data_IF_500764444005
#
_entry.id   IF_500764444005
#
_cell.length_a   1.000
_cell.length_b   1.000
_cell.length_c   1.000
_cell.angle_alpha   90.00
_cell.angle_beta   90.00
_cell.angle_gamma   90.00
#
_symmetry.space_group_name_H-M   'P 1'
#
loop_
_entity.id
_entity.type
_entity.pdbx_description
1 polymer ?
#
# COMPACT_ATOMS: atom_id res chain seq x y z
N UNK A 1 -23.65 -27.57 12.76
CA UNK A 1 -23.30 -27.21 11.16
C UNK A 1 -24.17 -25.86 10.34
N UNK A 2 -23.38 -24.55 11.17
CA UNK A 2 -24.24 -23.38 10.05
C UNK A 2 -23.72 -22.85 9.00
N UNK A 3 -22.90 -23.74 8.09
CA UNK A 3 -21.99 -23.00 7.07
C UNK A 3 -22.68 -23.67 5.83
N UNK A 4 -23.22 -24.63 5.81
CA UNK A 4 -24.14 -25.87 5.46
C UNK A 4 -25.25 -25.33 4.60
N UNK A 5 -26.19 -24.17 5.74
CA UNK A 5 -26.58 -23.19 5.56
C UNK A 5 -27.06 -21.98 4.40
N UNK A 6 -25.37 -22.18 3.43
CA UNK A 6 -25.64 -21.58 3.09
C UNK A 6 -25.41 -21.80 1.24
N UNK A 7 -25.64 -23.14 1.63
CA UNK A 7 -26.46 -23.82 0.20
C UNK A 7 -27.72 -23.20 0.00
N UNK A 8 -27.41 -22.83 -1.38
CA UNK A 8 -29.39 -22.45 -2.26
C UNK A 8 -29.10 -21.10 -2.04
N UNK A 9 -27.92 -20.34 -1.45
CA UNK A 9 -28.07 -18.74 -1.74
C UNK A 9 -27.22 -18.33 -2.84
N UNK A 10 -27.51 -17.61 -3.49
CA UNK A 10 -26.48 -17.21 -4.91
C UNK A 10 -25.26 -16.91 -4.26
N UNK A 11 -24.48 -17.77 -5.21
CA UNK A 11 -22.85 -17.83 -4.74
C UNK A 11 -22.04 -16.40 -4.27
N UNK A 12 -22.30 -15.48 -4.87
CA UNK A 12 -21.99 -13.75 -4.51
C UNK A 12 -22.32 -13.63 -3.09
N UNK A 13 -23.54 -13.90 -2.59
CA UNK A 13 -24.16 -13.56 -1.40
C UNK A 13 -23.48 -14.59 -0.23
N UNK A 14 -23.16 -15.41 -0.76
CA UNK A 14 -22.80 -16.94 0.40
C UNK A 14 -21.27 -16.61 0.41
N UNK A 15 -20.48 -15.95 -0.75
CA UNK A 15 -18.78 -15.60 -0.41
C UNK A 15 -19.08 -14.38 0.45
N UNK A 16 -20.15 -13.42 0.40
CA UNK A 16 -19.99 -12.20 1.10
C UNK A 16 -20.09 -12.86 2.68
N UNK A 17 -21.26 -13.05 2.73
CA UNK A 17 -21.78 -13.81 3.99
C UNK A 17 -20.67 -14.76 5.10
N UNK A 18 -19.80 -15.58 4.19
CA UNK A 18 -18.76 -16.23 4.54
C UNK A 18 -17.39 -15.63 4.88
N UNK A 19 -17.58 -14.15 4.17
CA UNK A 19 -16.42 -13.58 4.31
C UNK A 19 -16.46 -12.42 5.46
N UNK A 20 -17.68 -11.96 5.88
CA UNK A 20 -18.40 -11.01 6.90
C UNK A 20 -18.16 -12.14 8.25
N UNK A 21 -18.30 -13.02 8.23
CA UNK A 21 -18.31 -14.01 9.78
C UNK A 21 -17.36 -14.96 9.94
N UNK A 22 -16.71 -15.92 8.83
CA UNK A 22 -15.81 -16.77 9.02
C UNK A 22 -14.70 -16.16 8.68
N UNK A 23 -14.25 -15.77 7.55
CA UNK A 23 -13.16 -15.17 7.79
C UNK A 23 -12.59 -14.06 8.48
N UNK A 24 -14.14 -13.16 8.92
CA UNK A 24 -13.43 -12.01 10.04
C UNK A 24 -12.70 -12.60 10.80
N UNK A 25 -13.77 -13.86 11.70
CA UNK A 25 -13.50 -14.53 12.99
C UNK A 25 -12.19 -15.27 13.06
N UNK A 26 -11.58 -15.87 12.24
CA UNK A 26 -10.19 -16.30 11.79
C UNK A 26 -9.30 -15.88 11.78
N UNK A 27 -9.73 -14.39 10.67
CA UNK A 27 -8.17 -13.43 10.81
C UNK A 27 -8.26 -12.54 11.81
N UNK A 28 -8.87 -12.60 12.23
CA UNK A 28 -8.92 -11.54 13.56
C UNK A 28 -7.81 -11.85 14.59
N UNK A 29 -7.88 -12.99 15.00
CA UNK A 29 -7.25 -13.67 15.64
C UNK A 29 -5.94 -14.25 15.02
N UNK A 30 -5.88 -14.39 13.80
CA UNK A 30 -4.40 -14.50 12.75
C UNK A 30 -3.24 -14.28 13.62
N UNK A 31 -3.10 -12.94 13.72
CA UNK A 31 -2.10 -12.83 14.13
C UNK A 31 -1.48 -12.95 16.03
N UNK A 32 -2.04 -13.64 16.80
CA UNK A 32 -2.10 -14.23 17.63
C UNK A 32 -1.38 -15.59 17.85
N UNK A 33 -1.99 -16.42 16.79
CA UNK A 33 -1.65 -17.37 17.02
C UNK A 33 -0.84 -18.08 15.48
N UNK A 34 -0.89 -17.36 14.55
CA UNK A 34 0.00 -17.54 13.07
C UNK A 34 1.35 -18.23 13.41
N UNK A 35 1.90 -17.67 14.90
CA UNK A 35 3.21 -18.08 15.11
C UNK A 35 3.17 -19.29 15.39
N UNK A 36 2.45 -20.02 15.84
CA UNK A 36 1.97 -21.76 16.22
C UNK A 36 1.50 -22.33 15.17
N UNK A 37 1.62 -21.80 13.86
CA UNK A 37 1.52 -22.37 12.70
C UNK A 37 2.35 -23.03 12.20
N UNK A 38 3.02 -23.72 12.78
CA UNK A 38 3.98 -25.24 12.44
C UNK A 38 2.92 -26.28 11.97
N UNK A 39 2.22 -26.11 11.24
CA UNK A 39 1.34 -27.26 10.39
C UNK A 39 0.29 -28.15 11.23
N UNK A 40 0.86 -28.23 12.51
CA UNK A 40 -0.11 -29.05 13.23
C UNK A 40 -1.86 -28.51 13.64
N UNK A 41 -1.39 -27.00 13.69
CA UNK A 41 -2.99 -26.44 13.28
C UNK A 41 -3.98 -26.04 12.18
N UNK A 42 -3.08 -26.48 10.86
CA UNK A 42 -3.38 -26.09 9.65
C UNK A 42 -4.98 -26.72 9.48
N UNK A 43 -4.80 -28.49 9.59
CA UNK A 43 -6.38 -29.14 9.66
C UNK A 43 -7.55 -28.41 9.64
N UNK A 44 -7.63 -27.93 11.11
CA UNK A 44 -9.17 -27.46 11.43
C UNK A 44 -9.68 -26.48 10.47
N UNK A 45 -8.58 -25.35 9.90
CA UNK A 45 -8.97 -23.91 9.17
C UNK A 45 -8.92 -24.48 8.17
N UNK A 46 -8.35 -25.71 7.41
CA UNK A 46 -8.41 -26.00 5.59
C UNK A 46 -9.67 -26.49 5.80
N UNK A 47 -10.34 -27.58 7.00
CA UNK A 47 -11.59 -28.08 6.74
C UNK A 47 -13.09 -26.86 7.00
N UNK A 48 -12.72 -26.10 7.84
CA UNK A 48 -13.34 -24.78 7.86
C UNK A 48 -13.62 -24.35 6.51
N UNK A 49 -12.54 -23.46 5.57
CA UNK A 49 -12.28 -23.54 4.60
C UNK A 49 -13.23 -24.10 3.58
N UNK A 50 -12.67 -25.02 3.27
CA UNK A 50 -13.41 -26.10 2.61
C UNK A 50 -15.07 -26.32 2.21
N UNK A 51 -15.41 -26.65 3.84
CA UNK A 51 -17.15 -26.47 4.01
C UNK A 51 -17.68 -25.23 3.48
N UNK A 52 -17.05 -24.60 3.74
CA UNK A 52 -17.63 -23.24 3.27
C UNK A 52 -17.30 -22.63 2.23
N UNK A 53 -16.51 -23.11 1.40
CA UNK A 53 -16.08 -23.15 0.32
C UNK A 53 -17.06 -24.14 -0.96
N UNK A 54 -17.24 -25.52 -0.45
CA UNK A 54 -18.29 -26.22 -0.95
C UNK A 54 -19.65 -25.75 -0.87
N UNK A 55 -20.02 -25.15 0.46
CA UNK A 55 -21.33 -24.38 0.47
C UNK A 55 -21.69 -23.69 -0.18
N UNK A 56 -20.73 -22.31 -0.65
CA UNK A 56 -20.78 -21.90 -1.55
C UNK A 56 -21.17 -22.00 -3.31
N UNK A 57 -20.17 -23.20 -3.83
CA UNK A 57 -20.53 -23.36 -4.64
C UNK A 57 -21.22 -24.68 -5.17
N UNK A 58 -21.54 -25.25 -4.07
CA UNK A 58 -22.70 -26.15 -3.92
C UNK A 58 -22.61 -27.51 -4.77
N UNK A 59 -22.21 -27.57 -6.16
CA UNK A 59 -21.84 -28.47 -6.83
C UNK A 59 -21.03 -29.40 -5.91
N UNK A 60 -19.97 -29.68 -5.39
CA UNK A 60 -18.69 -30.71 -4.99
C UNK A 60 -18.74 -31.09 -3.56
N UNK A 61 -19.14 -31.95 -3.64
CA UNK A 61 -19.21 -32.91 -1.80
C UNK A 61 -18.27 -33.40 -1.26
N UNK A 62 -16.76 -33.94 -1.99
CA UNK A 62 -15.82 -33.88 -1.89
C UNK A 62 -14.57 -33.63 -2.73
N UNK A 63 -14.10 -32.43 -2.31
CA UNK A 63 -12.85 -31.64 -3.54
C UNK A 63 -11.94 -31.31 -2.70
N UNK A 64 -10.01 -30.80 -3.13
CA UNK A 64 -9.57 -30.45 -2.88
C UNK A 64 -9.67 -29.35 -2.09
N UNK A 65 -9.14 -28.75 -0.68
CA UNK A 65 -9.24 -27.36 -0.27
C UNK A 65 -8.89 -26.38 -0.99
N UNK A 66 -7.55 -26.69 -1.73
CA UNK A 66 -7.45 -25.42 -2.87
C UNK A 66 -7.97 -25.20 -3.94
N UNK A 67 -8.83 -26.08 -4.99
CA UNK A 67 -9.48 -26.72 -5.72
C UNK A 67 -11.18 -25.69 -5.29
N UNK A 68 -11.38 -26.10 -4.15
CA UNK A 68 -13.18 -25.74 -3.55
C UNK A 68 -12.86 -23.73 -3.62
N UNK A 69 -11.29 -23.57 -2.52
CA UNK A 69 -11.11 -22.30 -3.03
C UNK A 69 -11.17 -21.41 -4.31
N UNK A 70 -10.69 -21.69 -5.33
CA UNK A 70 -10.43 -21.44 -6.26
C UNK A 70 -11.87 -21.35 -7.28
N UNK A 71 -12.74 -22.21 -7.19
CA UNK A 71 -13.96 -22.59 -7.58
C UNK A 71 -15.25 -21.28 -6.53
N UNK A 72 -14.67 -21.26 -5.65
CA UNK A 72 -15.78 -20.34 -4.83
C UNK A 72 -15.11 -19.14 -4.95
N UNK A 73 -13.90 -18.74 -5.29
CA UNK A 73 -13.27 -17.49 -5.49
C UNK A 73 -13.39 -16.65 -4.23
N UNK A 74 -12.82 -17.58 -3.34
CA UNK A 74 -12.18 -17.29 -1.99
C UNK A 74 -10.54 -17.11 -1.96
N UNK A 75 -9.65 -16.14 -1.20
CA UNK A 75 -8.39 -15.98 -1.27
C UNK A 75 -8.38 -17.47 -0.05
N UNK A 76 -6.74 -17.91 -0.37
CA UNK A 76 -7.01 -18.78 1.10
C UNK A 76 -6.34 -18.71 2.28
N UNK A 77 -6.20 -19.03 3.03
CA UNK A 77 -6.61 -18.90 4.99
C UNK A 77 -4.55 -18.17 5.20
N UNK A 78 -4.07 -18.88 4.37
CA UNK A 78 -2.37 -18.91 4.02
C UNK A 78 -2.25 -17.16 3.79
N UNK A 79 -2.85 -16.75 2.86
CA UNK A 79 -2.89 -15.66 2.02
C UNK A 79 -3.25 -14.38 2.81
N UNK A 80 -4.63 -14.41 3.41
CA UNK A 80 -5.42 -13.71 4.04
C UNK A 80 -4.57 -13.14 5.43
N UNK A 81 -4.00 -14.44 5.99
CA UNK A 81 -3.42 -14.36 7.40
C UNK A 81 -2.42 -13.35 6.99
N UNK A 82 -1.01 -13.88 5.83
CA UNK A 82 -0.13 -12.95 5.55
C UNK A 82 -0.63 -11.99 5.21
N UNK A 83 -1.70 -11.52 4.72
CA UNK A 83 -2.18 -9.75 4.80
C UNK A 83 -2.52 -9.12 5.67
N UNK A 84 -2.82 -9.98 6.69
CA UNK A 84 -3.01 -9.52 8.12
C UNK A 84 -1.47 -9.20 8.33
N UNK A 85 -1.30 -9.84 8.93
CA UNK A 85 0.62 -10.01 9.67
C UNK A 85 1.51 -8.44 8.71
N UNK A 86 1.44 -8.88 7.19
CA UNK A 86 1.77 -7.53 6.42
C UNK A 86 1.07 -6.25 7.18
N UNK A 87 -0.77 -6.44 7.39
CA UNK A 87 -0.45 -5.14 7.23
C UNK A 87 -0.63 -4.69 8.50
N UNK A 88 -0.28 -5.41 9.51
CA UNK A 88 0.13 -5.37 11.43
C UNK A 88 1.04 -4.47 11.44
N UNK A 89 2.35 -5.36 10.57
CA UNK A 89 3.38 -5.14 10.95
C UNK A 89 4.09 -3.65 9.79
N UNK A 90 3.30 -2.79 8.87
CA UNK A 90 3.10 -1.81 8.40
C UNK A 90 2.69 -0.53 9.39
N UNK A 91 1.44 -1.06 9.88
CA UNK A 91 0.57 -0.04 10.60
C UNK A 91 1.35 0.13 12.16
N UNK A 92 1.76 -0.88 11.96
CA UNK A 92 2.54 -0.51 13.25
C UNK A 92 4.59 0.14 13.09
N UNK A 93 5.06 0.07 12.03
CA UNK A 93 5.88 0.97 11.35
C UNK A 93 5.52 2.63 11.17
N UNK A 94 4.13 2.39 10.79
CA UNK A 94 3.62 4.02 10.35
C UNK A 94 3.13 4.94 11.44
N UNK A 95 3.56 3.90 12.30
CA UNK A 95 2.87 4.80 13.71
C UNK A 95 3.89 6.02 14.04
N UNK A 96 3.48 7.42 14.78
CA UNK A 96 4.41 8.09 15.22
C UNK A 96 5.12 7.74 16.22
N UNK A 97 6.19 8.66 16.03
CA UNK A 97 7.61 7.92 16.75
C UNK A 97 7.31 8.37 18.62
N UNK A 98 6.26 8.81 18.43
CA UNK A 98 6.11 9.28 20.31
C UNK A 98 5.41 8.18 20.80
N UNK A 99 4.77 7.06 20.07
CA UNK A 99 3.72 6.33 20.28
C UNK A 99 5.04 4.68 21.01
N UNK A 100 4.28 4.63 21.99
CA UNK A 100 5.75 3.58 22.72
C UNK A 100 5.71 2.13 22.09
N UNK A 101 4.52 1.72 20.90
CA UNK A 101 4.60 0.58 19.77
C UNK A 101 5.53 0.57 19.35
N UNK A 102 5.78 1.32 18.46
CA UNK A 102 7.18 2.18 17.53
C UNK A 102 7.92 2.34 17.77
N UNK A 103 8.02 2.37 19.07
CA UNK A 103 9.71 2.19 20.18
C UNK A 103 9.93 0.64 20.49
N UNK A 104 9.08 0.10 20.58
CA UNK A 104 9.24 -1.48 21.10
C UNK A 104 9.51 -2.16 19.63
N UNK A 105 8.74 -1.94 19.01
CA UNK A 105 9.29 -2.68 17.71
C UNK A 105 10.63 -2.35 17.00
N UNK A 106 11.03 -1.80 17.16
CA UNK A 106 12.70 -1.71 17.10
C UNK A 106 13.22 -2.75 18.07
N UNK A 107 12.73 -2.42 19.68
CA UNK A 107 13.51 -3.47 20.89
C UNK A 107 13.10 -5.19 20.81
N UNK A 108 12.42 -5.05 19.84
CA UNK A 108 12.13 -7.01 19.43
C UNK A 108 12.86 -7.60 19.20
N UNK A 109 13.99 -7.47 18.42
CA UNK A 109 14.93 -7.42 17.87
C UNK A 109 16.19 -8.41 18.96
N UNK A 110 15.71 -7.51 20.04
CA UNK A 110 16.83 -8.05 21.37
C UNK A 110 15.82 -9.32 22.68
N UNK A 111 14.41 -9.71 22.06
CA UNK A 111 13.86 -10.58 23.27
C UNK A 111 14.38 -12.37 23.32
N UNK A 112 14.33 -12.80 24.23
CA UNK A 112 14.40 -14.10 25.28
C UNK A 112 14.80 -15.13 23.87
N UNK A 113 15.50 -15.97 23.95
CA UNK A 113 15.88 -17.07 23.00
C UNK A 113 14.88 -18.55 23.05
N UNK A 114 14.06 -18.21 24.59
CA UNK A 114 12.96 -19.51 24.59
C UNK A 114 11.58 -19.49 24.65
N UNK A 115 11.35 -18.10 24.94
CA UNK A 115 9.99 -17.62 24.94
C UNK A 115 9.83 -16.46 23.71
N UNK A 116 9.66 -16.83 22.55
CA UNK A 116 9.07 -16.12 21.37
C UNK A 116 7.95 -15.68 21.29
N UNK A 117 7.33 -14.47 21.73
CA UNK A 117 6.42 -14.07 21.77
C UNK A 117 5.62 -13.89 19.86
N UNK A 118 4.19 -13.86 19.96
CA UNK A 118 3.59 -14.30 18.41
C UNK A 118 4.25 -13.10 17.58
N UNK A 119 4.06 -12.13 18.17
CA UNK A 119 5.01 -10.67 17.45
C UNK A 119 6.25 -11.16 17.13
N UNK A 120 7.35 -11.42 17.54
CA UNK A 120 8.01 -11.23 17.26
C UNK A 120 8.59 -12.61 16.63
N UNK A 121 7.60 -13.48 15.90
CA UNK A 121 7.59 -14.52 15.25
C UNK A 121 7.29 -13.98 13.82
N UNK A 122 6.42 -12.93 13.79
CA UNK A 122 5.98 -12.43 12.64
C UNK A 122 6.86 -11.00 12.24
N UNK A 123 7.25 -10.62 13.34
CA UNK A 123 8.72 -9.17 13.09
C UNK A 123 10.19 -10.22 12.36
N UNK A 124 10.11 -11.73 13.15
CA UNK A 124 11.51 -12.35 12.65
C UNK A 124 10.94 -12.71 10.79
N UNK A 125 9.37 -13.20 10.65
CA UNK A 125 8.91 -13.23 9.16
C UNK A 125 9.23 -11.96 8.26
N UNK A 126 9.09 -11.20 8.87
CA UNK A 126 8.79 -9.85 7.75
C UNK A 126 9.92 -8.85 7.76
N UNK A 127 10.90 -9.28 8.52
CA UNK A 127 12.35 -8.43 8.91
C UNK A 127 13.17 -8.36 7.40
N UNK A 128 12.81 -8.79 6.66
CA UNK A 128 13.85 -8.67 5.23
C UNK A 128 12.78 -7.89 4.18
N UNK A 129 11.52 -7.31 4.66
CA UNK A 129 10.75 -5.96 4.20
C UNK A 129 11.51 -4.76 4.80
N UNK A 130 11.74 -4.36 4.10
CA UNK A 130 12.60 -2.74 4.18
C UNK A 130 11.17 -1.56 4.15
N UNK A 131 10.86 -1.00 5.80
CA UNK A 131 9.49 -0.69 6.46
C UNK A 131 10.15 1.16 6.07
N UNK A 132 11.50 1.34 6.33
CA UNK A 132 11.77 3.19 6.49
C UNK A 132 11.78 3.68 5.05
N UNK A 133 11.77 3.28 4.34
CA UNK A 133 11.31 3.64 2.56
C UNK A 133 9.72 3.77 2.16
N UNK A 134 9.22 3.20 3.26
CA UNK A 134 7.62 3.23 3.00
C UNK A 134 7.01 4.96 2.10
N UNK A 135 6.51 4.62 1.54
CA UNK A 135 5.88 6.01 0.99
C UNK A 135 4.85 6.25 2.03
N UNK A 136 4.75 7.66 2.07
CA UNK A 136 3.67 8.30 3.40
C UNK A 136 2.50 9.16 2.55
N UNK A 137 1.32 8.12 2.10
CA UNK A 137 0.28 8.96 1.61
C UNK A 137 0.17 9.72 3.00
N UNK A 138 -0.37 11.33 2.51
CA UNK A 138 -1.19 11.84 3.69
C UNK A 138 -2.59 11.89 2.69
N UNK A 139 -3.60 11.77 4.18
CA UNK A 139 -4.99 11.44 3.27
C UNK A 139 -5.62 12.77 3.02
N UNK A 140 -4.96 13.74 3.23
CA UNK A 140 -5.50 14.92 2.49
C UNK A 140 -4.67 15.83 1.74
N UNK A 141 -4.28 16.20 0.26
CA UNK A 141 -3.70 16.77 -0.10
C UNK A 141 -3.67 17.99 0.37
N UNK A 142 -4.68 19.20 1.01
CA UNK A 142 -4.71 20.05 1.55
C UNK A 142 -5.75 19.87 2.74
N UNK A 143 -5.58 20.54 4.04
CA UNK A 143 -5.79 20.50 5.19
C UNK A 143 -7.50 20.61 5.28
N UNK A 144 -8.84 20.27 5.55
CA UNK A 144 -10.03 20.52 5.33
C UNK A 144 -10.75 21.63 5.71
N UNK A 145 -9.79 22.47 7.01
CA UNK A 145 -10.25 23.68 6.78
C UNK A 145 -9.47 24.82 6.00
N UNK A 146 -8.59 24.35 5.32
CA UNK A 146 -7.69 25.78 4.50
C UNK A 146 -8.59 25.79 3.20
N UNK A 147 -9.25 27.32 2.83
CA UNK A 147 -9.66 27.35 2.18
C UNK A 147 -8.91 27.03 0.74
N UNK A 148 -9.98 26.05 0.18
CA UNK A 148 -9.62 25.26 -1.50
C UNK A 148 -9.94 26.82 -2.34
N UNK A 149 -8.34 27.00 -3.30
CA UNK A 149 -8.91 28.11 -4.12
C UNK A 149 -10.33 28.12 -4.42
N UNK A 150 -10.87 28.96 -4.58
CA UNK A 150 -12.14 29.17 -5.21
C UNK A 150 -11.82 29.21 -6.84
N UNK A 151 -11.96 28.66 -8.08
CA UNK A 151 -11.76 28.26 -9.38
C UNK A 151 -12.74 29.25 -9.76
N UNK A 152 -12.42 30.51 -9.45
CA UNK A 152 -13.45 31.90 -10.41
C UNK A 152 -12.19 31.63 -11.71
N UNK A 153 -12.90 31.53 -12.67
CA UNK A 153 -11.90 31.94 -14.06
C UNK A 153 -11.20 31.52 -14.81
N UNK A 154 -10.29 31.43 -15.63
CA UNK A 154 -9.26 30.52 -16.18
C UNK A 154 -8.09 31.35 -16.24
N UNK A 155 -7.33 30.59 -15.49
CA UNK A 155 -5.54 31.93 -14.88
C UNK A 155 -5.33 31.86 -16.39
N UNK A 156 -5.49 33.00 -16.87
CA UNK A 156 -4.18 33.56 -17.57
C UNK A 156 -2.89 33.44 -16.60
N UNK A 157 -1.96 32.86 -17.14
CA UNK A 157 -0.33 33.19 -17.10
C UNK A 157 -0.13 34.34 -15.47
N UNK A 158 0.98 33.59 -14.86
CA UNK A 158 1.66 34.42 -13.96
C UNK A 158 1.97 33.47 -12.78
N UNK A 159 3.10 32.54 -12.73
CA UNK A 159 4.03 32.28 -11.37
C UNK A 159 4.94 31.38 -12.07
N UNK A 160 6.09 31.63 -13.01
CA UNK A 160 7.42 30.54 -13.09
C UNK A 160 7.89 30.47 -12.00
N UNK A 161 7.53 28.73 -11.43
CA UNK A 161 8.41 28.82 -10.32
C UNK A 161 9.81 27.54 -11.16
N UNK A 162 10.91 27.75 -10.96
CA UNK A 162 12.14 27.28 -11.62
C UNK A 162 11.51 25.34 -11.50
N UNK A 163 11.19 24.69 -11.61
CA UNK A 163 10.89 23.02 -11.83
C UNK A 163 9.42 22.81 -13.03
N UNK A 164 10.47 22.17 -14.08
CA UNK A 164 9.19 22.06 -15.47
C UNK A 164 7.97 21.75 -14.52
N UNK A 165 7.08 22.56 -15.10
CA UNK A 165 5.93 22.57 -14.75
C UNK A 165 4.94 20.99 -15.19
N UNK A 166 4.40 20.08 -14.28
CA UNK A 166 3.64 19.32 -14.79
C UNK A 166 2.06 19.67 -14.69
N UNK A 167 1.56 20.11 -15.40
CA UNK A 167 -0.32 19.97 -15.62
C UNK A 167 -1.03 18.53 -15.83
N UNK A 168 -1.99 18.29 -14.51
CA UNK A 168 -2.58 17.20 -14.20
C UNK A 168 -3.59 17.86 -14.57
N UNK A 169 -5.03 17.37 -15.37
CA UNK A 169 -6.37 17.47 -15.29
C UNK A 169 -7.07 16.14 -15.06
N UNK A 170 -8.05 16.38 -14.13
CA UNK A 170 -8.93 15.36 -13.99
C UNK A 170 -10.14 15.64 -14.14
N UNK A 171 -11.08 15.48 -15.32
CA UNK A 171 -12.44 15.35 -15.15
C UNK A 171 -13.17 14.24 -14.92
N UNK A 172 -14.46 14.20 -13.85
CA UNK A 172 -15.24 12.89 -13.79
C UNK A 172 -16.53 13.48 -15.02
N UNK A 173 -17.49 12.12 -15.35
CA UNK A 173 -18.41 12.27 -16.14
C UNK A 173 -19.75 11.62 -15.28
N UNK A 174 -20.82 11.96 -15.25
CA UNK A 174 -21.72 10.89 -14.98
C UNK A 174 -22.58 10.81 -16.13
N UNK A 175 -23.18 9.85 -16.46
CA UNK A 175 -24.14 9.39 -17.38
C UNK A 175 -24.95 7.81 -17.69
N UNK A 176 -25.88 7.55 -17.16
CA UNK A 176 -26.79 6.54 -17.17
C UNK A 176 -26.36 5.81 -15.66
N UNK A 177 -25.97 6.50 -14.28
CA UNK A 177 -25.86 5.73 -13.44
C UNK A 177 -24.18 5.40 -13.55
N UNK A 178 -23.49 5.81 -14.67
CA UNK A 178 -22.04 5.25 -14.77
C UNK A 178 -21.56 6.63 -14.39
N UNK A 179 -20.30 6.40 -13.53
CA UNK A 179 -19.17 7.17 -13.46
C UNK A 179 -18.06 6.98 -14.19
N UNK A 180 -17.57 8.08 -14.93
CA UNK A 180 -16.01 7.62 -15.71
C UNK A 180 -15.28 9.03 -15.02
N UNK A 181 -14.15 8.58 -14.95
CA UNK A 181 -13.11 9.34 -14.80
C UNK A 181 -11.64 9.75 -15.97
N UNK A 182 -11.38 10.74 -16.14
CA UNK A 182 -10.43 10.67 -17.26
C UNK A 182 -9.39 11.81 -16.17
N UNK A 183 -7.99 11.07 -16.79
CA UNK A 183 -6.81 12.03 -16.81
C UNK A 183 -6.10 12.15 -17.78
N UNK A 184 -5.87 13.85 -18.07
CA UNK A 184 -5.06 14.08 -19.12
C UNK A 184 -3.66 14.96 -18.05
N UNK A 185 -2.55 14.20 -18.79
CA UNK A 185 -1.33 14.51 -18.02
C UNK A 185 -0.60 15.44 -19.08
N UNK A 186 -0.34 16.86 -19.12
CA UNK A 186 0.77 17.31 -19.79
C UNK A 186 1.80 17.79 -19.67
N UNK A 187 3.56 17.95 -19.96
CA UNK A 187 4.69 17.61 -19.71
C UNK A 187 4.95 18.77 -20.49
N UNK A 188 5.40 20.17 -20.20
CA UNK A 188 6.23 21.21 -20.66
C UNK A 188 7.53 20.18 -20.63
N UNK A 189 8.36 20.34 -22.23
CA UNK A 189 9.66 20.16 -21.85
C UNK A 189 10.35 21.69 -21.80
N UNK A 190 11.82 21.28 -20.94
CA UNK A 190 12.82 22.34 -20.68
C UNK A 190 12.76 22.92 -22.13
N UNK A 191 12.72 24.31 -21.73
CA UNK A 191 13.80 24.84 -23.48
C UNK A 191 14.93 24.77 -22.93
N UNK A 192 15.95 24.28 -23.96
CA UNK A 192 17.27 24.66 -23.81
C UNK A 192 18.05 26.05 -23.57
N UNK A 193 19.00 25.53 -22.67
CA UNK A 193 19.67 26.94 -22.40
C UNK A 193 20.60 27.34 -23.56
N UNK A 194 21.17 27.39 -24.65
CA UNK A 194 21.90 27.97 -25.82
C UNK A 194 22.89 28.96 -25.16
N UNK A 195 24.07 28.59 -24.41
CA UNK A 195 25.31 29.20 -24.20
C UNK A 195 25.96 29.56 -25.16
N UNK A 196 25.72 30.83 -26.13
CA UNK A 196 26.79 31.25 -26.77
C UNK A 196 27.93 32.16 -26.25
N UNK A 197 29.14 30.97 -26.29
CA UNK A 197 30.59 31.19 -25.85
C UNK A 197 30.79 32.11 -26.97
N UNK A 198 30.59 33.60 -26.77
CA UNK A 198 32.00 35.02 -27.31
C UNK A 198 33.59 34.19 -26.92
N UNK A 199 34.22 33.49 -27.19
CA UNK A 199 35.70 34.07 -27.44
C UNK A 199 36.30 35.22 -27.73
N UNK A 200 36.23 36.85 -27.12
CA UNK A 200 37.50 38.11 -27.36
C UNK A 200 38.37 37.58 -26.77
N UNK A 201 39.42 37.51 -28.09
CA UNK A 201 40.77 37.56 -27.36
C UNK A 201 41.31 38.91 -27.69
N UNK A 202 41.93 39.42 -26.23
CA UNK A 202 42.22 40.42 -25.78
C UNK A 202 43.22 40.38 -25.36
N UNK A 203 44.77 40.57 -26.26
CA UNK A 203 46.21 40.71 -26.07
C UNK A 203 46.50 41.63 -24.97
N UNK A 204 46.75 41.40 -23.69
CA UNK A 204 47.35 42.65 -23.33
C UNK A 204 48.98 42.55 -23.00
N UNK A 205 48.87 43.02 -24.03
CA UNK A 205 50.97 43.30 -23.69
C UNK A 205 51.62 43.94 -22.11
N UNK A 206 52.36 42.73 -21.85
CA UNK A 206 53.42 43.09 -20.36
C UNK A 206 53.58 44.43 -20.71
N UNK A 207 54.03 45.86 -19.77
CA UNK A 207 55.08 46.55 -20.15
C UNK A 207 55.16 46.65 -18.43
N UNK A 208 56.72 46.19 -18.23
CA UNK A 208 57.42 46.63 -16.95
C UNK A 208 58.03 47.80 -16.83
N UNK A 209 57.50 48.94 -16.20
CA UNK A 209 58.16 49.80 -15.77
C UNK A 209 58.34 49.79 -14.63
N UNK A 210 59.89 50.59 -13.89
CA UNK A 210 60.22 51.29 -12.64
C UNK A 210 61.87 50.25 -12.75
N UNK A 211 62.85 50.84 -12.05
CA UNK A 211 63.43 52.13 -12.31
C UNK A 211 64.70 52.36 -11.08
N UNK A 212 65.59 53.09 -11.97
CA UNK A 212 67.29 54.09 -11.46
C UNK A 212 67.22 52.61 -9.54
N UNK A 213 68.85 52.79 -9.63
CA UNK A 213 69.56 53.33 -9.91
C UNK A 213 71.27 52.57 -10.65
#
# INVERSE_FOLDING_TARGET
>A
MELRRLRGLSPATARQLFTATVALVVDYASNVWMHAFKNKNIGPINRVQRVGAQAIVGTFLTVATSVAEAEAHIATAQHRFWRRAVKTWADLHTLPETNPLRRNTDQIRKFRRYHRSPLYQVADALKNIDMESLETINPFTLAPWEARMQIDEPITEGSTVPGGSMQIAVRSSVRNELVGFGVAVEKQPRKPYTHTHTHFINARRLNRKGNYH
#
